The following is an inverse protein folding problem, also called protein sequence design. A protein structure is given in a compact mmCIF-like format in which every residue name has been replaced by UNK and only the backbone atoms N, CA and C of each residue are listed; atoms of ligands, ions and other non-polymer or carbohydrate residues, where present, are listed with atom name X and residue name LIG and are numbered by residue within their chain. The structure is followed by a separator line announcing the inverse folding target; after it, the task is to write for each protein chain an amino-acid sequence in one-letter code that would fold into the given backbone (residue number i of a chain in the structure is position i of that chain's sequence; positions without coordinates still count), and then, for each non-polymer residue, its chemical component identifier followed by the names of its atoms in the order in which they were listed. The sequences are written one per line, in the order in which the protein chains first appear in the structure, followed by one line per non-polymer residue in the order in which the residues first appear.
data_IF_072839347648
#
_entry.id   IF_072839347648
#
_cell.length_a   1.000
_cell.length_b   1.000
_cell.length_c   1.000
_cell.angle_alpha   90.00
_cell.angle_beta   90.00
_cell.angle_gamma   90.00
#
_symmetry.space_group_name_H-M   'P 1'
#
loop_
_entity.id
_entity.type
_entity.pdbx_description
1 polymer ?
#
# COMPACT_ATOMS: atom_id res chain seq x y z
N UNK A 1 8.86 -20.62 8.16
CA UNK A 1 7.52 -20.12 7.59
C UNK A 1 7.49 -18.37 7.57
N UNK A 2 7.46 -17.76 6.68
CA UNK A 2 7.59 -16.48 6.84
C UNK A 2 6.56 -15.74 6.14
N UNK A 3 5.44 -15.40 6.87
CA UNK A 3 4.32 -14.90 6.33
C UNK A 3 4.60 -13.59 5.99
N UNK A 4 3.73 -13.40 4.74
CA UNK A 4 3.99 -12.65 3.68
C UNK A 4 2.50 -11.91 3.41
N UNK A 5 2.48 -10.73 3.25
CA UNK A 5 1.36 -9.83 2.83
C UNK A 5 0.95 -8.80 1.63
N UNK A 6 -0.04 -8.52 1.08
CA UNK A 6 0.28 -8.03 0.13
C UNK A 6 -0.57 -6.71 -0.05
N UNK A 7 -0.40 -5.35 -0.12
CA UNK A 7 -1.01 -4.41 0.44
C UNK A 7 -1.22 -3.70 -1.00
N UNK A 8 -1.71 -3.42 -1.50
CA UNK A 8 -2.36 -2.47 -2.70
C UNK A 8 -3.26 -1.15 -1.75
N UNK A 9 -3.07 -0.12 -1.97
CA UNK A 9 -3.52 1.05 -1.39
C UNK A 9 -3.57 2.24 -2.04
N UNK A 10 -5.10 2.90 -2.54
CA UNK A 10 -5.09 3.93 -2.90
C UNK A 10 -4.79 5.62 -2.14
N UNK A 11 -3.95 6.07 -2.30
CA UNK A 11 -4.29 7.45 -1.15
C UNK A 11 -4.05 8.92 -2.12
N UNK A 12 -5.00 9.45 -1.95
CA UNK A 12 -5.28 10.79 -1.51
C UNK A 12 -3.63 11.84 -1.64
N UNK A 13 -3.14 12.64 -2.98
CA UNK A 13 -2.17 13.37 -3.43
C UNK A 13 -2.58 14.29 -3.30
N UNK A 14 -1.68 15.44 -2.51
CA UNK A 14 -1.63 16.51 -3.36
C UNK A 14 -0.42 17.52 -3.49
N UNK A 15 0.16 18.75 -4.33
CA UNK A 15 1.65 18.29 -4.36
C UNK A 15 2.20 18.44 -3.01
N UNK A 16 1.83 19.01 -1.61
CA UNK A 16 2.61 19.26 -0.48
C UNK A 16 2.65 17.80 0.11
N UNK A 17 1.56 17.04 -0.22
CA UNK A 17 2.12 15.72 0.05
C UNK A 17 2.80 14.45 -0.64
N UNK A 18 2.50 15.23 -2.02
CA UNK A 18 3.83 14.21 -2.90
C UNK A 18 4.60 13.34 -2.16
N UNK A 19 5.77 14.46 -1.98
CA UNK A 19 7.16 14.24 -2.33
C UNK A 19 7.27 13.26 -0.54
N UNK A 20 6.40 13.50 0.41
CA UNK A 20 6.29 12.50 1.41
C UNK A 20 5.47 11.48 1.10
N UNK A 21 5.07 11.29 0.57
CA UNK A 21 4.38 9.96 0.23
C UNK A 21 5.41 9.09 -0.84
N UNK A 22 6.05 9.91 -1.60
CA UNK A 22 6.78 9.11 -2.98
C UNK A 22 8.15 8.52 -1.64
N UNK A 23 8.66 9.40 -0.81
CA UNK A 23 9.81 8.92 0.67
C UNK A 23 8.93 7.72 1.01
N UNK A 24 7.84 7.86 1.61
CA UNK A 24 7.48 6.67 2.51
C UNK A 24 7.56 5.22 1.67
N UNK A 25 7.10 6.19 0.22
CA UNK A 25 7.28 4.56 -0.73
C UNK A 25 8.24 3.58 -0.42
N UNK A 26 9.58 4.91 -0.97
CA UNK A 26 10.67 4.07 -0.90
C UNK A 26 11.38 3.79 0.41
N UNK A 27 10.68 3.92 1.48
CA UNK A 27 11.66 3.39 2.63
C UNK A 27 10.75 2.46 3.02
N UNK A 28 9.19 2.00 2.69
CA UNK A 28 8.70 0.85 2.61
C UNK A 28 8.97 -0.29 1.76
N UNK A 29 9.64 0.38 0.59
CA UNK A 29 10.32 -0.51 -0.52
C UNK A 29 9.01 -0.81 -1.47
N UNK A 30 7.97 -0.21 -1.50
CA UNK A 30 6.69 -0.25 -1.98
C UNK A 30 7.05 0.80 -3.69
N UNK A 31 6.10 0.07 -4.46
CA UNK A 31 5.87 0.45 -5.65
C UNK A 31 4.74 1.00 -6.53
N UNK A 32 5.40 2.16 -7.15
CA UNK A 32 3.74 3.01 -7.91
C UNK A 32 3.02 2.64 -8.67
N UNK A 33 2.06 1.86 -8.78
CA UNK A 33 1.56 0.99 -9.69
C UNK A 33 0.88 2.00 -10.91
N UNK A 34 0.04 2.80 -10.36
CA UNK A 34 -0.52 3.84 -10.97
C UNK A 34 -0.62 5.38 -10.03
N UNK A 35 -0.51 6.43 -11.36
CA UNK A 35 -0.73 8.13 -10.28
C UNK A 35 -1.22 8.88 -11.37
N UNK A 36 -2.29 9.65 -10.40
CA UNK A 36 -2.60 10.97 -11.45
C UNK A 36 -2.54 12.14 -10.24
N UNK A 37 -3.19 13.21 -10.92
CA UNK A 37 -2.66 14.26 -9.97
C UNK A 37 -3.34 14.70 -8.78
N UNK A 38 -4.43 13.43 -8.76
CA UNK A 38 -4.86 13.43 -7.25
C UNK A 38 -4.94 12.45 -6.70
N UNK A 39 -3.88 11.29 -6.82
CA UNK A 39 -3.92 9.86 -6.28
C UNK A 39 -3.10 9.18 -6.64
N UNK A 40 -2.66 8.51 -5.77
CA UNK A 40 -1.39 6.88 -6.27
C UNK A 40 -2.17 6.16 -5.92
N UNK A 41 -1.38 4.97 -6.46
CA UNK A 41 -1.79 3.35 -6.15
C UNK A 41 -0.12 3.16 -5.91
N UNK A 42 -0.71 2.41 -4.64
CA UNK A 42 0.84 1.78 -4.54
C UNK A 42 0.62 0.03 -4.23
N UNK A 43 1.69 -0.36 -3.93
CA UNK A 43 1.96 -1.77 -3.82
C UNK A 43 3.03 -2.23 -2.98
N UNK A 44 2.35 -2.50 -1.97
CA UNK A 44 3.64 -3.44 -1.22
C UNK A 44 3.35 -4.53 -0.48
N UNK A 45 4.57 -5.23 -0.41
CA UNK A 45 4.56 -6.44 0.14
C UNK A 45 5.67 -6.90 1.31
N UNK A 46 5.07 -7.56 2.04
CA UNK A 46 6.04 -7.74 3.12
C UNK A 46 5.45 -8.59 4.58
N UNK A 47 5.76 -8.68 5.70
CA UNK A 47 5.36 -8.91 6.59
C UNK A 47 3.76 -7.98 6.78
N UNK A 48 3.14 -8.88 7.62
CA UNK A 48 2.45 -8.12 8.09
C UNK A 48 2.17 -6.39 9.09
N UNK A 49 3.39 -6.56 10.40
CA UNK A 49 4.01 -5.65 10.66
C UNK A 49 4.47 -4.27 10.09
N UNK A 50 4.97 -4.98 8.70
CA UNK A 50 5.17 -3.21 7.36
C UNK A 50 4.10 -2.75 7.33
N UNK A 51 3.53 -3.73 7.15
CA UNK A 51 2.21 -3.05 5.96
C UNK A 51 1.35 -2.12 6.92
N UNK A 52 1.24 -2.82 8.11
CA UNK A 52 0.48 -2.14 9.00
C UNK A 52 0.81 -1.07 9.65
N UNK A 53 2.46 -0.33 9.14
CA UNK A 53 2.90 0.84 10.03
C UNK A 53 3.04 1.83 8.71
N UNK A 54 2.56 0.69 7.31
CA UNK A 54 2.39 1.88 6.12
C UNK A 54 0.88 1.98 5.97
N UNK A 55 0.28 1.65 6.70
CA UNK A 55 -0.87 2.04 6.63
C UNK A 55 -1.37 2.93 7.97
N UNK A 56 -0.71 2.58 8.95
CA UNK A 56 -0.65 4.00 9.96
C UNK A 56 -0.51 5.14 9.81
N UNK A 57 1.01 5.34 8.63
CA UNK A 57 1.54 6.77 8.44
C UNK A 57 -0.04 7.28 7.27
N UNK A 58 -0.50 6.53 6.73
CA UNK A 58 -1.51 6.79 5.38
C UNK A 58 -2.77 7.49 6.02
N UNK A 59 -3.52 6.77 7.42
CA UNK A 59 -4.45 6.94 8.38
C UNK A 59 -4.21 8.44 8.85
N UNK A 60 -2.98 8.51 9.21
CA UNK A 60 -2.66 9.52 10.47
C UNK A 60 -2.52 11.08 9.18
N UNK A 61 -2.48 10.97 8.49
CA UNK A 61 -2.58 12.04 7.00
C UNK A 61 -3.79 12.30 6.51
N UNK A 62 -4.80 11.10 6.69
CA UNK A 62 -6.08 11.09 6.03
C UNK A 62 -6.03 11.20 4.45
N UNK A 63 -4.99 10.21 4.28
CA UNK A 63 -4.51 9.82 2.80
C UNK A 63 -5.77 9.01 2.12
N UNK A 64 -6.24 8.11 2.96
CA UNK A 64 -6.59 6.78 2.45
C UNK A 64 -7.66 6.82 1.69
N UNK A 65 -8.14 6.47 -0.15
CA UNK A 65 -9.17 6.61 -0.43
C UNK A 65 -9.47 5.09 -0.86
N UNK A 66 -9.07 3.77 -1.11
CA UNK A 66 -9.28 2.19 -1.17
C UNK A 66 -8.10 1.97 -0.52
N UNK A 67 -8.36 0.50 -0.35
CA UNK A 67 -7.28 -0.38 0.32
C UNK A 67 -7.98 -1.91 0.23
N UNK A 68 -6.68 -2.96 -0.14
CA UNK A 68 -7.09 -3.54 -0.25
C UNK A 68 -5.91 -4.81 0.12
N UNK A 69 -5.68 -5.23 1.24
CA UNK A 69 -5.22 -6.50 1.80
C UNK A 69 -5.44 -7.85 2.04
N UNK A 70 -4.11 -8.66 1.28
CA UNK A 70 -4.23 -10.14 1.78
C UNK A 70 -3.20 -10.53 1.94
N UNK A 71 -3.14 -11.41 2.81
CA UNK A 71 -2.00 -12.73 3.06
C UNK A 71 -1.60 -13.60 2.09
N UNK A 72 -0.78 -14.11 1.98
CA UNK A 72 -0.21 -14.72 0.76
C UNK A 72 -1.03 -15.96 0.56
N UNK A 73 -1.53 -16.49 1.51
CA UNK A 73 -2.27 -17.13 1.30
C UNK A 73 -3.98 -17.06 0.67
N UNK A 74 -4.46 -16.20 0.85
CA UNK A 74 -5.27 -15.41 0.67
C UNK A 74 -5.73 -15.31 -1.04
N UNK A 75 -4.27 -14.44 -1.06
CA UNK A 75 -4.17 -14.10 -2.73
C UNK A 75 -3.85 -15.66 -3.36
N UNK A 76 -2.91 -16.64 -3.09
CA UNK A 76 -2.89 -18.01 -3.79
C UNK A 76 -5.03 -18.30 -3.89
N UNK A 77 -5.64 -18.44 -2.93
CA UNK A 77 -7.22 -19.05 -2.91
C UNK A 77 -7.68 -17.90 -3.95
N UNK A 78 -7.39 -16.60 -4.34
CA UNK A 78 -8.49 -16.06 -4.53
C UNK A 78 -8.07 -16.26 -5.92
N UNK A 79 -6.67 -16.65 -6.19
CA UNK A 79 -6.04 -16.80 -7.83
C UNK A 79 -6.94 -18.07 -8.25
N UNK A 80 -7.06 -19.06 -7.26
CA UNK A 80 -7.60 -20.55 -7.60
C UNK A 80 -9.49 -20.06 -7.77
N UNK A 81 -9.83 -19.64 -7.04
CA UNK A 81 -11.03 -19.30 -7.35
C UNK A 81 -11.56 -18.50 -8.55
N UNK A 82 -11.01 -17.84 -9.28
CA UNK A 82 -11.25 -16.88 -10.03
C UNK A 82 -10.87 -17.64 -11.26
#
# INVERSE_FOLDING_TARGET
TVLREHLLIKLRVTPATRPEITEAVNVFRGKVVDFNADSMIIEITGEPSKLSAFIEFAKQNDMIIEMCRAGALAVNRGLQNL
#
